data_IF_533253077736
#
_entry.id   IF_533253077736
#
_cell.length_a   1.000
_cell.length_b   1.000
_cell.length_c   1.000
_cell.angle_alpha   90.00
_cell.angle_beta   90.00
_cell.angle_gamma   90.00
#
_symmetry.space_group_name_H-M   'P 1'
#
loop_
_entity.id
_entity.type
_entity.pdbx_description
1 polymer ?
#
# COMPACT_ATOMS: atom_id res chain seq x y z
N UNK A 1 -6.11 2.96 16.26
CA UNK A 1 -6.07 4.84 16.67
C UNK A 1 -6.57 4.80 17.67
N UNK A 2 -5.41 5.71 18.62
CA UNK A 2 -6.49 6.41 20.14
C UNK A 2 -7.94 6.59 20.16
N UNK A 3 -8.46 6.59 21.58
CA UNK A 3 -10.10 6.87 21.23
C UNK A 3 -10.03 8.26 20.68
N UNK A 4 -9.10 9.52 21.18
CA UNK A 4 -8.72 11.32 21.10
C UNK A 4 -8.78 11.32 19.67
N UNK A 5 -8.16 10.24 19.02
CA UNK A 5 -7.70 11.02 17.85
C UNK A 5 -8.89 11.74 16.67
N UNK A 6 -8.64 12.31 16.17
CA UNK A 6 -9.63 13.42 15.00
C UNK A 6 -10.18 12.00 14.32
N UNK A 7 -11.13 12.57 13.75
CA UNK A 7 -12.45 11.70 12.85
C UNK A 7 -11.41 11.89 11.25
N UNK A 8 -10.65 13.05 10.84
CA UNK A 8 -9.92 13.02 9.48
C UNK A 8 -8.91 12.34 9.59
N UNK A 9 -8.47 12.20 10.81
CA UNK A 9 -6.80 10.86 10.92
C UNK A 9 -7.33 9.76 10.66
N UNK A 10 -8.88 8.97 11.50
CA UNK A 10 -9.03 8.27 11.41
C UNK A 10 -9.56 7.53 10.49
N UNK A 11 -10.13 8.46 9.39
CA UNK A 11 -10.55 8.02 7.94
C UNK A 11 -9.36 7.67 7.22
N UNK A 12 -8.24 8.89 7.19
CA UNK A 12 -7.21 9.01 6.22
C UNK A 12 -6.54 7.48 6.63
N UNK A 13 -6.10 7.17 7.84
CA UNK A 13 -5.12 6.06 8.15
C UNK A 13 -6.50 4.73 7.58
N UNK A 14 -7.93 4.56 7.35
CA UNK A 14 -8.52 3.55 7.18
C UNK A 14 -8.08 3.67 5.58
N UNK A 15 -8.41 5.02 4.75
CA UNK A 15 -8.38 4.82 3.25
C UNK A 15 -6.96 4.73 2.83
N UNK A 16 -5.66 4.77 3.63
CA UNK A 16 -4.25 4.16 3.21
C UNK A 16 -4.34 2.76 3.88
N UNK A 17 -4.57 2.51 4.50
CA UNK A 17 -4.59 1.00 4.92
C UNK A 17 -5.28 0.16 3.25
N UNK A 18 -6.55 0.45 3.59
CA UNK A 18 -7.47 -0.01 2.42
C UNK A 18 -7.01 0.35 0.78
N UNK A 19 -6.02 1.32 0.87
CA UNK A 19 -5.18 1.26 -0.38
C UNK A 19 -4.29 0.37 -0.99
N UNK A 20 -3.57 0.65 0.69
CA UNK A 20 -2.79 -0.45 0.16
C UNK A 20 -2.83 -1.90 -0.04
N UNK A 21 -3.96 -2.72 0.84
CA UNK A 21 -4.19 -4.02 0.63
C UNK A 21 -4.75 -3.92 -0.74
N UNK A 22 -5.53 -3.30 -1.52
CA UNK A 22 -6.20 -2.58 -3.01
C UNK A 22 -5.33 -2.88 -3.59
N UNK A 23 -3.65 -2.00 -3.51
CA UNK A 23 -2.74 -1.63 -5.07
C UNK A 23 -2.27 -3.23 -4.82
N UNK A 24 -1.50 -3.84 -3.33
CA UNK A 24 -0.72 -4.72 -3.42
C UNK A 24 -1.35 -6.27 -3.82
N UNK A 25 -2.54 -6.41 -3.66
CA UNK A 25 -3.56 -6.95 -4.38
C UNK A 25 -3.50 -6.86 -5.62
N UNK A 26 -4.07 -5.99 -6.21
CA UNK A 26 -3.69 -5.31 -7.78
C UNK A 26 -2.33 -5.80 -8.29
N UNK A 27 -1.19 -5.46 -7.88
CA UNK A 27 0.00 -6.03 -8.12
C UNK A 27 -0.01 -7.11 -8.31
N UNK A 28 0.18 -8.35 -7.55
CA UNK A 28 -0.09 -9.78 -7.29
C UNK A 28 -0.97 -10.02 -8.63
N UNK A 29 -2.18 -9.64 -8.51
CA UNK A 29 -3.33 -10.09 -9.72
C UNK A 29 -2.99 -9.81 -11.38
N UNK A 30 -2.16 -8.34 -11.70
CA UNK A 30 -1.73 -8.13 -13.00
C UNK A 30 -0.04 -8.54 -12.94
N UNK A 31 0.81 -8.73 -11.91
CA UNK A 31 1.82 -9.49 -12.59
C UNK A 31 1.73 -10.81 -12.95
N UNK A 32 0.55 -11.79 -12.16
CA UNK A 32 0.21 -13.13 -12.82
C UNK A 32 -0.31 -13.14 -14.26
N UNK A 33 -0.99 -11.97 -14.28
CA UNK A 33 -1.91 -11.57 -15.82
C UNK A 33 -0.74 -11.74 -16.44
N UNK A 34 0.04 -10.64 -16.26
CA UNK A 34 1.53 -10.71 -17.48
C UNK A 34 2.09 -11.56 -17.77
N UNK A 35 2.44 -12.75 -16.66
CA UNK A 35 2.82 -13.92 -17.00
C UNK A 35 2.20 -14.75 -17.82
N UNK A 36 0.95 -15.10 -17.50
CA UNK A 36 0.32 -16.09 -18.09
C UNK A 36 -0.26 -15.48 -19.34
N UNK A 37 -0.18 -14.40 -20.00
CA UNK A 37 -0.32 -13.66 -20.98
C UNK A 37 0.82 -14.23 -22.45
N UNK A 38 1.88 -13.85 -21.58
CA UNK A 38 3.10 -14.02 -21.87
C UNK A 38 3.16 -15.11 -22.23
N UNK A 39 2.88 -16.45 -21.57
CA UNK A 39 2.48 -17.64 -21.45
C UNK A 39 2.01 -18.30 -22.61
N UNK A 40 1.08 -17.73 -23.04
CA UNK A 40 -0.07 -18.01 -24.10
C UNK A 40 0.07 -17.15 -25.44
N UNK A 41 1.53 -16.87 -25.75
CA UNK A 41 1.89 -16.25 -26.86
C UNK A 41 1.45 -14.75 -27.00
N UNK A 42 0.65 -13.98 -26.15
CA UNK A 42 0.59 -12.79 -26.18
C UNK A 42 1.87 -11.98 -25.71
N UNK A 43 2.46 -11.53 -26.91
CA UNK A 43 4.25 -10.63 -26.64
C UNK A 43 4.04 -9.16 -26.98
N UNK A 44 3.26 -8.79 -27.21
CA UNK A 44 2.87 -7.19 -27.67
C UNK A 44 1.25 -7.32 -28.18
N UNK A 45 0.88 -6.12 -28.42
CA UNK A 45 -0.12 -5.12 -28.55
C UNK A 45 -0.84 -4.55 -27.31
N UNK A 46 -2.54 -4.21 -27.72
CA UNK A 46 -3.06 -3.18 -26.66
C UNK A 46 -2.89 -4.04 -25.55
N UNK A 47 -3.50 -5.48 -25.39
CA UNK A 47 -3.85 -6.30 -23.95
C UNK A 47 -2.22 -6.34 -23.20
N UNK A 48 -1.54 -6.77 -23.50
CA UNK A 48 -0.53 -6.59 -22.81
C UNK A 48 0.09 -5.77 -22.26
N UNK A 49 0.29 -4.54 -23.28
CA UNK A 49 0.88 -3.15 -22.73
C UNK A 49 -0.21 -2.13 -21.73
N UNK A 50 -1.75 -2.60 -22.00
CA UNK A 50 -2.40 -2.23 -20.68
C UNK A 50 -2.33 -2.82 -19.40
N UNK A 51 -2.04 -3.93 -20.03
CA UNK A 51 -1.98 -4.77 -18.24
C UNK A 51 -0.82 -4.39 -17.82
N UNK A 52 0.56 -4.57 -18.09
CA UNK A 52 1.72 -3.88 -17.89
C UNK A 52 1.91 -2.00 -17.61
N UNK A 53 1.32 -1.23 -18.56
CA UNK A 53 1.32 -0.17 -17.64
C UNK A 53 0.07 -0.13 -15.90
N UNK A 54 -0.94 -1.00 -16.27
CA UNK A 54 -1.78 -1.14 -15.35
C UNK A 54 -1.02 -1.64 -13.69
N UNK A 55 -0.50 -2.31 -13.89
CA UNK A 55 0.53 -3.06 -12.99
C UNK A 55 1.82 -2.64 -12.78
N UNK A 56 2.36 -1.24 -13.82
CA UNK A 56 3.58 -0.57 -13.40
C UNK A 56 2.57 0.91 -12.41
N UNK A 57 1.52 1.26 -12.66
CA UNK A 57 0.59 2.37 -11.99
C UNK A 57 0.57 1.67 -10.43
N UNK A 58 -0.42 0.81 -10.40
CA UNK A 58 -0.01 0.26 -9.20
C UNK A 58 0.74 0.02 -7.88
N UNK A 59 2.10 -0.90 -8.77
CA UNK A 59 3.32 -0.36 -7.70
C UNK A 59 3.26 0.49 -7.75
N UNK A 60 3.43 1.79 -8.24
CA UNK A 60 3.75 3.41 -8.17
C UNK A 60 2.49 4.05 -6.98
N UNK A 61 1.70 3.52 -6.96
CA UNK A 61 0.56 3.80 -6.13
C UNK A 61 0.46 3.15 -4.69
N UNK A 62 1.25 1.80 -5.08
CA UNK A 62 1.71 1.15 -3.14
C UNK A 62 2.61 1.60 -2.80
N UNK A 63 4.23 2.38 -3.71
CA UNK A 63 5.03 2.89 -2.92
C UNK A 63 4.89 4.07 -2.53
N UNK A 64 3.66 4.83 -2.89
CA UNK A 64 3.48 6.17 -2.26
C UNK A 64 2.37 6.19 -1.22
N UNK A 65 1.81 4.85 -1.22
CA UNK A 65 0.92 4.56 0.23
C UNK A 65 2.03 3.84 1.61
N UNK A 66 2.53 3.05 0.98
CA UNK A 66 3.78 2.77 2.06
C UNK A 66 4.64 3.70 2.47
N UNK A 67 4.45 5.06 1.79
CA UNK A 67 5.43 6.16 2.17
C UNK A 67 5.07 6.78 3.16
N UNK A 68 3.43 7.29 2.53
CA UNK A 68 2.37 7.44 3.80
C UNK A 68 2.42 6.91 4.75
N UNK A 69 2.36 5.34 4.80
CA UNK A 69 2.08 4.82 5.77
C UNK A 69 3.45 5.25 7.14
N UNK A 70 4.54 4.70 6.68
CA UNK A 70 5.72 5.30 7.28
C UNK A 70 5.58 6.45 7.81
N UNK A 71 5.62 7.90 7.07
CA UNK A 71 6.10 8.62 7.78
C UNK A 71 4.44 8.81 8.75
N UNK A 72 3.16 8.88 8.50
CA UNK A 72 2.31 8.74 9.85
C UNK A 72 2.85 7.66 10.42
N UNK A 73 3.41 6.64 10.51
CA UNK A 73 3.76 5.68 11.47
C UNK A 73 5.16 6.52 12.81
N UNK A 74 5.77 7.08 12.09
CA UNK A 74 6.96 8.13 12.31
C UNK A 74 6.58 8.97 13.40
N UNK A 75 5.60 9.80 12.77
CA UNK A 75 4.60 10.87 13.21
C UNK A 75 4.24 10.33 14.85
N UNK A 76 3.49 9.37 14.07
CA UNK A 76 2.53 8.75 15.80
C UNK A 76 3.79 8.22 17.07
N UNK A 77 5.29 7.84 16.38
CA UNK A 77 6.04 7.71 17.22
C UNK A 77 6.76 8.87 17.65
N UNK A 78 6.81 9.77 17.42
CA UNK A 78 7.28 10.89 17.83
C UNK A 78 6.12 11.78 18.68
N UNK A 79 5.08 11.23 18.60
CA UNK A 79 4.04 11.69 19.61
C UNK A 79 4.00 10.79 20.79
N UNK A 80 4.15 9.90 20.74
CA UNK A 80 4.31 8.46 21.63
C UNK A 80 2.96 7.90 22.00
N UNK A 81 1.68 8.02 21.20
CA UNK A 81 0.04 7.85 21.36
C UNK A 81 0.13 6.45 21.28
N UNK A 82 1.15 5.42 21.42
CA UNK A 82 1.12 4.03 21.68
C UNK A 82 1.02 3.52 19.66
N UNK A 83 0.76 3.66 19.46
CA UNK A 83 0.29 3.55 17.68
C UNK A 83 1.58 2.72 17.26
N UNK A 84 2.59 3.35 17.09
CA UNK A 84 3.95 2.74 16.86
C UNK A 84 4.15 1.58 17.41
N UNK A 85 3.95 1.27 18.87
CA UNK A 85 4.91 0.43 20.19
C UNK A 85 3.27 -1.18 19.72
N UNK A 86 2.27 -0.64 18.88
CA UNK A 86 1.39 -1.94 18.85
C UNK A 86 1.76 -2.53 17.38
N UNK A 87 1.99 -2.17 16.51
CA UNK A 87 2.93 -2.57 15.66
C UNK A 87 4.00 -2.99 15.53
N UNK A 88 4.70 -2.73 16.48
CA UNK A 88 6.55 -3.30 16.54
C UNK A 88 6.83 -4.30 17.92
N UNK A 89 7.63 -4.98 17.76
CA UNK A 89 8.02 -5.76 18.96
C UNK A 89 8.79 -5.38 19.80
N UNK A 90 9.65 -4.60 19.02
CA UNK A 90 11.02 -3.81 19.50
C UNK A 90 10.72 -2.49 19.01
N UNK A 91 11.94 -1.63 19.99
CA UNK A 91 11.91 -0.49 20.04
C UNK A 91 10.14 0.52 20.49
N UNK A 92 9.83 0.12 21.43
CA UNK A 92 8.36 0.67 21.54
C UNK A 92 8.83 2.19 22.21
N UNK A 93 7.90 2.82 22.23
CA UNK A 93 7.77 4.37 23.02
C UNK A 93 7.73 4.13 24.34
N UNK A 94 8.79 5.19 25.19
CA UNK A 94 8.26 5.07 26.46
C UNK A 94 7.34 5.51 27.15
#
# INVERSE_FOLDING_TARGET
>A
MPADTSHFQRQAARFVHWGMYASLAAIAITGLMIGGLFSLGFKSGFLIEAVTELHGLTVSLSYLLIALHIAAALYHRILGDGVWSAMTPFWKEQ
#
